data_IF_304913591650
#
_entry.id   IF_304913591650
#
_cell.length_a   1.000
_cell.length_b   1.000
_cell.length_c   1.000
_cell.angle_alpha   90.00
_cell.angle_beta   90.00
_cell.angle_gamma   90.00
#
_symmetry.space_group_name_H-M   'P 1'
#
loop_
_entity.id
_entity.type
_entity.pdbx_description
1 polymer ?
2 non-polymer ?
3 water ?
#
# COMPACT_ATOMS: atom_id res chain seq x y z
N UNK A 1 11.26 -10.69 22.63
CA UNK A 1 12.65 -10.16 22.74
C UNK A 1 12.73 -9.09 21.65
N UNK A 2 13.07 -9.47 20.42
CA UNK A 2 12.89 -8.54 19.30
C UNK A 2 11.42 -8.47 18.84
N UNK A 3 11.01 -7.29 18.38
CA UNK A 3 9.68 -7.15 17.75
C UNK A 3 9.79 -7.79 16.34
N UNK A 4 9.05 -8.85 16.13
CA UNK A 4 9.02 -9.52 14.83
C UNK A 4 8.03 -8.80 13.91
N UNK A 5 8.53 -8.42 12.74
CA UNK A 5 7.81 -7.67 11.74
C UNK A 5 7.82 -8.48 10.45
N UNK A 6 6.64 -8.78 9.92
CA UNK A 6 6.54 -9.33 8.55
C UNK A 6 5.91 -8.29 7.59
N UNK A 7 6.66 -7.86 6.57
CA UNK A 7 6.17 -7.02 5.52
C UNK A 7 5.98 -7.68 4.14
N UNK A 8 4.81 -7.45 3.53
CA UNK A 8 4.62 -7.83 2.11
C UNK A 8 5.04 -6.72 1.09
N UNK A 9 5.44 -7.21 -0.07
CA UNK A 9 5.88 -6.33 -1.17
C UNK A 9 7.15 -5.54 -0.96
N UNK A 10 8.27 -6.22 -0.69
CA UNK A 10 9.51 -5.51 -0.37
C UNK A 10 10.50 -5.32 -1.47
N UNK A 11 10.11 -5.57 -2.72
CA UNK A 11 11.12 -5.59 -3.78
C UNK A 11 11.45 -4.17 -4.22
N UNK A 12 10.50 -3.26 -3.97
CA UNK A 12 10.77 -1.85 -4.16
C UNK A 12 9.89 -1.01 -3.27
N UNK A 13 10.17 0.27 -3.33
CA UNK A 13 9.27 1.29 -2.82
C UNK A 13 9.20 1.39 -1.34
N UNK A 14 7.99 1.70 -0.86
CA UNK A 14 7.71 1.83 0.56
C UNK A 14 8.12 0.58 1.30
N UNK A 15 7.77 -0.60 0.76
CA UNK A 15 8.07 -1.86 1.48
C UNK A 15 9.54 -2.19 1.69
N UNK A 16 10.34 -2.05 0.62
CA UNK A 16 11.82 -2.10 0.62
C UNK A 16 12.37 -1.09 1.62
N UNK A 17 12.00 0.21 1.53
CA UNK A 17 12.60 1.25 2.43
C UNK A 17 12.20 1.05 3.88
N UNK A 18 10.95 0.67 4.13
CA UNK A 18 10.57 0.26 5.49
C UNK A 18 11.24 -1.00 6.07
N UNK A 19 11.34 -2.09 5.27
CA UNK A 19 12.05 -3.31 5.75
C UNK A 19 13.47 -3.00 6.32
N UNK A 20 14.28 -2.32 5.54
CA UNK A 20 15.66 -2.05 5.95
C UNK A 20 15.79 -0.88 6.96
N UNK A 21 14.93 0.15 6.87
CA UNK A 21 14.81 1.18 7.92
C UNK A 21 14.67 0.52 9.29
N UNK A 22 13.79 -0.48 9.38
CA UNK A 22 13.55 -1.16 10.62
C UNK A 22 14.73 -2.06 11.00
N UNK A 23 15.27 -2.73 10.00
CA UNK A 23 16.58 -3.38 9.90
C UNK A 23 17.74 -3.42 10.89
N UNK A 24 18.75 -2.58 10.77
CA UNK A 24 18.71 -1.14 10.58
C UNK A 24 18.68 -0.09 11.69
N UNK A 25 17.58 -0.04 12.41
CA UNK A 25 17.44 0.62 13.68
C UNK A 25 18.61 0.54 14.64
N UNK A 26 19.33 1.64 14.78
CA UNK A 26 20.46 1.68 15.70
C UNK A 26 20.13 0.90 16.96
N UNK A 27 18.92 1.00 17.45
CA UNK A 27 18.53 0.20 18.61
C UNK A 27 18.55 -1.35 18.47
N UNK A 28 18.54 -1.89 17.23
CA UNK A 28 18.40 -3.37 16.97
C UNK A 28 17.14 -4.03 17.59
N UNK A 29 16.05 -3.29 17.66
CA UNK A 29 14.82 -3.80 18.27
C UNK A 29 14.00 -4.78 17.43
N UNK A 30 14.23 -4.78 16.12
CA UNK A 30 13.30 -5.39 15.14
C UNK A 30 13.87 -6.56 14.39
N UNK A 31 13.13 -7.68 14.40
CA UNK A 31 13.50 -8.77 13.48
C UNK A 31 12.60 -8.72 12.20
N UNK A 32 13.13 -8.42 11.02
CA UNK A 32 12.28 -8.27 9.84
C UNK A 32 12.24 -9.45 8.79
N UNK A 33 11.05 -9.97 8.55
CA UNK A 33 10.82 -10.80 7.39
C UNK A 33 10.29 -9.96 6.24
N UNK A 34 11.10 -9.79 5.22
CA UNK A 34 10.73 -9.08 4.08
C UNK A 34 10.28 -10.04 2.99
N UNK A 35 8.99 -10.05 2.68
CA UNK A 35 8.48 -10.91 1.64
C UNK A 35 8.39 -10.32 0.22
N UNK A 36 8.60 -11.16 -0.79
CA UNK A 36 8.49 -10.71 -2.15
C UNK A 36 7.83 -11.79 -3.04
N UNK A 37 7.07 -11.35 -4.01
CA UNK A 37 6.49 -12.26 -4.96
C UNK A 37 7.59 -13.04 -5.73
N UNK A 38 8.57 -12.36 -6.34
CA UNK A 38 9.65 -13.04 -7.10
C UNK A 38 11.02 -12.76 -6.49
N UNK A 39 11.72 -13.82 -6.11
CA UNK A 39 13.01 -13.67 -5.45
C UNK A 39 14.04 -13.03 -6.34
N UNK A 40 13.83 -13.12 -7.66
CA UNK A 40 14.73 -12.48 -8.63
C UNK A 40 14.73 -10.97 -8.49
N UNK A 41 13.75 -10.44 -7.74
CA UNK A 41 13.67 -8.99 -7.59
C UNK A 41 14.28 -8.51 -6.29
N UNK A 42 14.85 -9.43 -5.50
CA UNK A 42 15.46 -9.15 -4.18
C UNK A 42 16.83 -8.47 -4.11
N UNK A 43 17.48 -8.28 -5.27
CA UNK A 43 18.73 -7.55 -5.37
C UNK A 43 18.77 -6.17 -4.71
N UNK A 44 17.88 -5.24 -5.12
CA UNK A 44 17.70 -3.93 -4.45
C UNK A 44 17.44 -4.01 -2.94
N UNK A 45 16.62 -4.92 -2.48
CA UNK A 45 16.49 -5.07 -1.03
C UNK A 45 17.80 -5.37 -0.30
N UNK A 46 18.64 -6.26 -0.86
CA UNK A 46 19.99 -6.55 -0.35
C UNK A 46 21.05 -5.48 -0.66
N UNK A 47 21.00 -4.77 -1.79
CA UNK A 47 21.81 -3.61 -2.00
C UNK A 47 21.51 -2.64 -0.80
N UNK A 48 20.39 -1.87 -0.87
CA UNK A 48 19.90 -1.03 0.25
C UNK A 48 20.18 -1.60 1.64
N UNK A 49 20.04 -2.90 1.84
CA UNK A 49 20.42 -3.44 3.13
C UNK A 49 21.91 -3.15 3.48
N UNK A 50 22.82 -3.34 2.51
CA UNK A 50 24.27 -3.00 2.62
C UNK A 50 24.47 -1.48 2.83
N UNK A 51 23.84 -0.64 2.01
CA UNK A 51 23.94 0.83 2.15
C UNK A 51 23.68 1.38 3.58
N UNK A 52 22.59 0.93 4.22
CA UNK A 52 22.22 1.28 5.61
C UNK A 52 22.82 0.24 6.55
N UNK A 53 23.79 -0.51 6.07
CA UNK A 53 24.44 -1.48 6.87
C UNK A 53 23.53 -2.08 7.90
N UNK A 54 22.59 -2.88 7.48
CA UNK A 54 21.84 -3.67 8.43
C UNK A 54 22.72 -4.71 9.04
N UNK A 55 22.61 -4.90 10.34
CA UNK A 55 23.30 -6.04 10.94
C UNK A 55 22.88 -7.35 10.29
N UNK A 56 23.83 -8.29 10.06
CA UNK A 56 23.52 -9.74 10.05
C UNK A 56 22.33 -10.15 10.94
N UNK A 57 21.40 -10.92 10.39
CA UNK A 57 20.27 -11.48 11.17
C UNK A 57 19.09 -10.55 11.43
N UNK A 58 19.26 -9.27 11.07
CA UNK A 58 18.20 -8.30 11.18
C UNK A 58 17.07 -8.55 10.10
N UNK A 59 17.44 -9.08 8.94
CA UNK A 59 16.59 -9.18 7.74
C UNK A 59 16.63 -10.56 7.05
N UNK A 60 15.53 -11.33 7.18
CA UNK A 60 15.23 -12.56 6.40
C UNK A 60 14.25 -12.31 5.23
N UNK A 61 14.59 -12.70 4.01
CA UNK A 61 13.62 -12.66 2.92
C UNK A 61 12.83 -13.98 2.80
N UNK A 62 11.57 -13.84 2.43
CA UNK A 62 10.69 -14.97 2.15
C UNK A 62 10.04 -14.68 0.81
N UNK A 63 9.75 -15.73 0.07
CA UNK A 63 8.89 -15.63 -1.08
C UNK A 63 7.45 -15.76 -0.63
N UNK A 64 6.58 -14.91 -1.18
CA UNK A 64 5.18 -14.84 -0.78
C UNK A 64 4.36 -14.27 -1.99
N UNK A 65 3.48 -15.05 -2.55
CA UNK A 65 2.52 -14.58 -3.52
C UNK A 65 1.15 -14.36 -2.76
N UNK A 66 0.73 -13.10 -2.62
CA UNK A 66 -0.50 -12.82 -1.87
C UNK A 66 -1.78 -13.33 -2.58
N UNK A 67 -1.66 -13.76 -3.81
CA UNK A 67 -2.79 -14.33 -4.55
C UNK A 67 -2.98 -15.80 -4.25
N UNK A 68 -2.14 -16.34 -3.38
CA UNK A 68 -2.03 -17.78 -3.18
C UNK A 68 -1.97 -18.04 -1.68
N UNK A 69 -3.08 -18.48 -1.09
CA UNK A 69 -3.08 -18.76 0.33
C UNK A 69 -2.12 -19.86 0.85
N UNK A 70 -1.73 -20.86 0.02
CA UNK A 70 -0.69 -21.83 0.38
C UNK A 70 0.64 -21.15 0.53
N UNK A 71 0.94 -20.20 -0.35
CA UNK A 71 2.14 -19.39 -0.20
C UNK A 71 2.15 -18.49 1.07
N UNK A 72 0.99 -17.92 1.42
CA UNK A 72 0.83 -17.15 2.69
C UNK A 72 1.11 -18.05 3.94
N UNK A 73 0.55 -19.26 3.94
CA UNK A 73 0.82 -20.33 4.96
C UNK A 73 2.31 -20.79 5.09
N UNK A 74 2.97 -21.05 3.94
CA UNK A 74 4.38 -21.40 3.87
C UNK A 74 5.30 -20.28 4.33
N UNK A 75 4.90 -19.03 4.12
CA UNK A 75 5.67 -17.92 4.69
C UNK A 75 5.38 -17.77 6.17
N UNK A 76 4.14 -18.03 6.58
CA UNK A 76 3.82 -18.01 8.01
C UNK A 76 4.60 -19.11 8.74
N UNK A 77 4.62 -20.33 8.19
CA UNK A 77 5.38 -21.47 8.76
C UNK A 77 6.85 -21.06 9.02
N UNK A 78 7.47 -20.34 8.10
CA UNK A 78 8.90 -20.02 8.18
C UNK A 78 9.29 -18.91 9.17
N UNK A 79 8.32 -18.50 9.99
CA UNK A 79 8.51 -17.51 11.04
C UNK A 79 8.90 -18.24 12.33
N UNK A 80 10.21 -18.46 12.48
CA UNK A 80 10.72 -19.36 13.54
C UNK A 80 10.16 -19.03 14.95
N UNK A 81 10.20 -17.75 15.34
CA UNK A 81 9.75 -17.25 16.65
C UNK A 81 8.33 -17.62 16.99
N UNK A 82 7.56 -18.01 15.98
CA UNK A 82 6.17 -18.44 16.21
C UNK A 82 5.19 -17.38 16.65
N UNK A 83 5.47 -16.12 16.30
CA UNK A 83 4.49 -15.02 16.45
C UNK A 83 4.91 -13.88 15.51
N UNK A 84 3.96 -13.01 15.19
CA UNK A 84 4.28 -11.83 14.43
C UNK A 84 3.79 -10.66 15.23
N UNK A 85 4.66 -9.73 15.54
CA UNK A 85 4.22 -8.67 16.41
C UNK A 85 3.62 -7.47 15.60
N UNK A 86 4.17 -7.27 14.40
CA UNK A 86 3.78 -6.21 13.49
C UNK A 86 3.61 -6.83 12.08
N UNK A 87 2.36 -6.97 11.62
CA UNK A 87 2.14 -7.39 10.25
C UNK A 87 1.96 -6.15 9.37
N UNK A 88 2.76 -6.05 8.29
CA UNK A 88 2.61 -4.88 7.41
C UNK A 88 2.10 -5.37 6.01
N UNK A 89 0.89 -5.00 5.64
CA UNK A 89 0.31 -5.33 4.36
C UNK A 89 0.49 -4.17 3.41
N UNK A 90 1.43 -4.36 2.51
CA UNK A 90 1.91 -3.33 1.64
C UNK A 90 1.93 -3.73 0.16
N UNK A 91 1.89 -5.02 -0.12
CA UNK A 91 1.95 -5.52 -1.55
C UNK A 91 0.76 -4.96 -2.30
N UNK A 92 0.99 -4.42 -3.51
CA UNK A 92 -0.08 -3.71 -4.17
C UNK A 92 0.21 -3.64 -5.65
N UNK A 93 -0.83 -3.52 -6.48
CA UNK A 93 -0.69 -3.40 -7.87
C UNK A 93 -1.38 -2.09 -8.29
N UNK A 94 -0.80 -1.48 -9.32
CA UNK A 94 -1.40 -0.29 -9.93
C UNK A 94 -2.17 -0.63 -11.17
N UNK A 95 -3.08 0.26 -11.59
CA UNK A 95 -3.68 0.14 -12.88
C UNK A 95 -4.22 1.48 -13.30
N UNK A 96 -3.74 1.91 -14.47
CA UNK A 96 -4.01 3.25 -14.94
C UNK A 96 -4.46 3.21 -16.43
N UNK A 97 -5.57 3.87 -16.75
CA UNK A 97 -6.03 3.93 -18.08
C UNK A 97 -7.53 4.08 -18.18
N UNK A 98 -8.05 4.35 -19.40
CA UNK A 98 -9.51 4.40 -19.64
C UNK A 98 -10.11 3.05 -19.26
N UNK A 99 -11.25 3.07 -18.56
CA UNK A 99 -11.79 1.82 -18.06
C UNK A 99 -11.93 0.72 -19.14
N UNK A 100 -12.57 1.03 -20.29
CA UNK A 100 -12.74 0.09 -21.44
C UNK A 100 -11.43 -0.35 -22.08
N UNK A 101 -10.32 0.32 -21.77
CA UNK A 101 -9.02 -0.10 -22.27
C UNK A 101 -8.34 -1.12 -21.34
N UNK A 102 -8.91 -1.39 -20.14
CA UNK A 102 -8.24 -2.34 -19.18
C UNK A 102 -8.69 -3.76 -19.45
N UNK A 103 -7.76 -4.71 -19.50
CA UNK A 103 -8.12 -6.10 -19.68
C UNK A 103 -8.78 -6.61 -18.40
N UNK A 104 -9.72 -7.47 -18.62
CA UNK A 104 -10.54 -7.99 -17.59
C UNK A 104 -9.67 -8.77 -16.59
N UNK A 105 -8.61 -9.45 -17.07
CA UNK A 105 -7.65 -10.11 -16.20
C UNK A 105 -6.88 -9.15 -15.32
N UNK A 106 -6.53 -8.01 -15.91
CA UNK A 106 -5.79 -6.98 -15.24
C UNK A 106 -6.70 -6.38 -14.20
N UNK A 107 -7.96 -6.19 -14.49
CA UNK A 107 -8.93 -5.74 -13.48
C UNK A 107 -9.05 -6.74 -12.30
N UNK A 108 -9.25 -8.03 -12.62
CA UNK A 108 -9.32 -9.12 -11.66
C UNK A 108 -8.05 -9.20 -10.81
N UNK A 109 -6.89 -9.08 -11.44
CA UNK A 109 -5.60 -9.18 -10.73
C UNK A 109 -5.41 -8.08 -9.63
N UNK A 110 -5.69 -6.83 -9.98
CA UNK A 110 -5.57 -5.70 -9.03
C UNK A 110 -6.46 -6.02 -7.80
N UNK A 111 -7.68 -6.42 -8.02
CA UNK A 111 -8.56 -6.72 -6.88
C UNK A 111 -8.06 -7.90 -6.06
N UNK A 112 -7.61 -8.95 -6.77
CA UNK A 112 -7.03 -10.11 -6.15
C UNK A 112 -5.86 -9.80 -5.22
N UNK A 113 -4.96 -8.99 -5.70
CA UNK A 113 -3.73 -8.74 -4.99
C UNK A 113 -4.08 -7.69 -3.98
N UNK A 114 -4.75 -6.60 -4.39
CA UNK A 114 -4.84 -5.43 -3.45
C UNK A 114 -5.87 -5.63 -2.31
N UNK A 115 -6.94 -6.37 -2.60
CA UNK A 115 -8.02 -6.59 -1.61
C UNK A 115 -7.99 -8.03 -1.08
N UNK A 116 -8.15 -9.00 -1.99
CA UNK A 116 -8.18 -10.39 -1.58
C UNK A 116 -6.86 -10.83 -0.91
N UNK A 117 -5.74 -10.50 -1.52
CA UNK A 117 -4.48 -10.77 -0.84
C UNK A 117 -4.35 -10.11 0.54
N UNK A 118 -4.86 -8.90 0.73
CA UNK A 118 -4.86 -8.33 2.13
C UNK A 118 -5.77 -9.20 3.03
N UNK A 119 -6.93 -9.60 2.49
CA UNK A 119 -7.81 -10.49 3.25
C UNK A 119 -7.06 -11.76 3.68
N UNK A 120 -6.41 -12.46 2.72
CA UNK A 120 -5.58 -13.65 2.99
C UNK A 120 -4.51 -13.45 4.05
N UNK A 121 -3.78 -12.33 4.04
CA UNK A 121 -2.87 -12.06 5.16
C UNK A 121 -3.56 -11.99 6.54
N UNK A 122 -4.67 -11.26 6.57
CA UNK A 122 -5.38 -11.02 7.79
C UNK A 122 -6.01 -12.36 8.33
N UNK A 123 -6.52 -13.22 7.41
CA UNK A 123 -7.02 -14.53 7.79
C UNK A 123 -5.88 -15.38 8.37
N UNK A 124 -4.70 -15.39 7.76
CA UNK A 124 -3.64 -16.25 8.22
C UNK A 124 -3.04 -15.76 9.55
N UNK A 125 -3.08 -14.44 9.80
CA UNK A 125 -2.32 -13.85 10.91
C UNK A 125 -3.18 -13.31 12.03
N UNK A 126 -4.40 -12.87 11.75
CA UNK A 126 -5.19 -12.27 12.84
C UNK A 126 -5.59 -13.27 13.97
N UNK A 127 -6.01 -14.50 13.64
CA UNK A 127 -6.40 -15.49 14.67
C UNK A 127 -5.43 -15.56 15.88
N UNK A 128 -4.14 -15.75 15.63
CA UNK A 128 -3.16 -15.85 16.70
C UNK A 128 -2.90 -14.52 17.40
N UNK A 129 -3.16 -13.41 16.73
CA UNK A 129 -2.97 -12.12 17.40
C UNK A 129 -4.09 -11.89 18.39
N UNK A 130 -5.27 -12.33 18.03
CA UNK A 130 -6.43 -12.16 18.92
C UNK A 130 -6.30 -13.09 20.15
N UNK A 131 -5.77 -14.30 19.92
CA UNK A 131 -5.54 -15.26 21.02
C UNK A 131 -4.54 -14.66 22.02
N UNK A 132 -3.44 -14.08 21.53
CA UNK A 132 -2.42 -13.42 22.38
C UNK A 132 -2.90 -12.14 23.03
N UNK A 133 -3.96 -11.54 22.48
CA UNK A 133 -4.44 -10.24 22.95
C UNK A 133 -3.50 -9.11 22.64
N UNK A 134 -2.70 -9.27 21.58
CA UNK A 134 -1.78 -8.21 21.12
C UNK A 134 -1.22 -8.39 19.69
N UNK A 135 -0.70 -7.32 19.09
CA UNK A 135 -0.39 -7.28 17.64
C UNK A 135 -0.75 -5.94 16.95
N UNK A 136 0.14 -5.48 16.07
CA UNK A 136 -0.12 -4.32 15.23
C UNK A 136 -0.22 -4.74 13.76
N UNK A 137 -1.27 -4.29 13.09
CA UNK A 137 -1.39 -4.46 11.62
C UNK A 137 -1.30 -3.10 10.97
N UNK A 138 -0.34 -2.94 10.08
CA UNK A 138 -0.30 -1.67 9.34
C UNK A 138 -0.58 -1.92 7.89
N UNK A 139 -1.40 -1.09 7.25
CA UNK A 139 -1.76 -1.33 5.87
C UNK A 139 -1.43 -0.08 5.09
N UNK A 140 -0.69 -0.25 4.02
CA UNK A 140 -0.47 0.84 3.06
C UNK A 140 -1.78 1.26 2.42
N UNK A 141 -2.21 2.50 2.70
CA UNK A 141 -3.36 3.05 2.02
C UNK A 141 -2.92 4.13 1.07
N UNK A 142 -3.90 4.75 0.39
CA UNK A 142 -3.60 5.77 -0.60
C UNK A 142 -4.70 6.82 -0.45
N UNK A 143 -4.42 8.00 -0.94
CA UNK A 143 -5.36 9.08 -0.90
C UNK A 143 -6.37 8.73 -2.03
N UNK A 144 -5.95 7.89 -2.99
CA UNK A 144 -6.88 7.30 -4.00
C UNK A 144 -7.89 6.27 -3.42
N UNK A 145 -7.72 5.85 -2.17
CA UNK A 145 -8.77 5.11 -1.47
C UNK A 145 -9.72 6.01 -0.68
N UNK A 146 -9.47 7.32 -0.70
CA UNK A 146 -10.31 8.34 0.03
C UNK A 146 -11.08 9.28 -0.95
N UNK A 147 -10.70 9.35 -2.24
CA UNK A 147 -11.40 10.20 -3.24
C UNK A 147 -11.05 9.62 -4.61
N UNK A 148 -12.00 9.59 -5.54
CA UNK A 148 -11.83 8.97 -6.88
C UNK A 148 -11.07 9.89 -7.79
N UNK A 149 -10.24 9.29 -8.64
CA UNK A 149 -9.45 9.98 -9.68
C UNK A 149 -9.72 9.46 -11.12
N UNK A 150 -9.88 10.37 -12.12
CA UNK A 150 -10.16 9.91 -13.51
C UNK A 150 -9.02 9.04 -13.92
N UNK A 151 -9.35 7.97 -14.61
CA UNK A 151 -8.41 7.01 -15.10
C UNK A 151 -7.78 6.13 -14.06
N UNK A 152 -8.19 6.26 -12.80
CA UNK A 152 -7.69 5.39 -11.71
C UNK A 152 -8.88 4.57 -11.18
N UNK A 153 -9.91 4.41 -11.96
CA UNK A 153 -11.17 3.79 -11.51
C UNK A 153 -11.02 2.49 -10.73
N UNK A 154 -10.18 1.61 -11.25
CA UNK A 154 -9.95 0.32 -10.68
C UNK A 154 -8.96 0.37 -9.56
N UNK A 155 -7.88 1.10 -9.74
CA UNK A 155 -6.98 1.31 -8.59
C UNK A 155 -7.73 1.91 -7.37
N UNK A 156 -8.53 2.95 -7.63
CA UNK A 156 -9.29 3.63 -6.54
C UNK A 156 -10.32 2.60 -5.97
N UNK A 157 -10.99 1.87 -6.85
CA UNK A 157 -11.87 0.81 -6.42
C UNK A 157 -11.18 -0.07 -5.39
N UNK A 158 -9.97 -0.53 -5.67
CA UNK A 158 -9.16 -1.36 -4.81
C UNK A 158 -8.72 -0.70 -3.47
N UNK A 159 -8.24 0.52 -3.55
CA UNK A 159 -7.90 1.35 -2.45
C UNK A 159 -9.05 1.76 -1.46
N UNK A 160 -10.17 2.27 -1.99
CA UNK A 160 -11.47 2.37 -1.29
C UNK A 160 -11.82 1.05 -0.59
N UNK A 161 -11.57 -0.09 -1.25
CA UNK A 161 -11.99 -1.39 -0.63
C UNK A 161 -11.26 -1.71 0.64
N UNK A 162 -9.96 -1.39 0.64
CA UNK A 162 -9.18 -1.47 1.83
C UNK A 162 -9.64 -0.58 2.99
N UNK A 163 -10.15 0.59 2.71
CA UNK A 163 -10.75 1.43 3.75
C UNK A 163 -11.93 0.64 4.33
N UNK A 164 -12.79 0.10 3.46
CA UNK A 164 -13.99 -0.63 3.87
C UNK A 164 -13.60 -1.86 4.71
N UNK A 165 -12.65 -2.64 4.20
CA UNK A 165 -12.15 -3.79 4.90
C UNK A 165 -11.60 -3.45 6.29
N UNK A 166 -10.74 -2.47 6.37
CA UNK A 166 -10.00 -2.17 7.58
C UNK A 166 -10.83 -1.46 8.64
N UNK A 167 -11.70 -0.56 8.21
CA UNK A 167 -12.62 0.13 9.12
C UNK A 167 -13.60 -0.87 9.77
N UNK A 168 -14.12 -1.81 8.99
CA UNK A 168 -14.99 -2.85 9.48
C UNK A 168 -14.27 -3.70 10.52
N UNK A 169 -13.03 -4.10 10.25
CA UNK A 169 -12.23 -4.87 11.19
C UNK A 169 -11.92 -4.12 12.44
N UNK A 170 -11.50 -2.84 12.31
CA UNK A 170 -11.16 -2.06 13.48
C UNK A 170 -12.28 -1.95 14.52
N UNK A 171 -13.53 -1.84 14.05
CA UNK A 171 -14.68 -1.75 14.93
C UNK A 171 -14.75 -3.03 15.80
N UNK A 172 -14.50 -4.22 15.23
CA UNK A 172 -14.42 -5.48 15.98
C UNK A 172 -13.17 -5.68 16.93
N UNK A 173 -11.98 -5.32 16.41
CA UNK A 173 -10.71 -5.54 17.08
C UNK A 173 -10.41 -4.62 18.32
N UNK A 174 -11.07 -3.46 18.40
CA UNK A 174 -10.93 -2.50 19.51
C UNK A 174 -10.72 -3.19 20.88
N UNK A 175 -11.69 -4.03 21.38
CA UNK A 175 -11.54 -4.67 22.72
C UNK A 175 -10.64 -5.93 22.73
N UNK A 176 -10.03 -6.28 21.59
CA UNK A 176 -9.16 -7.44 21.56
C UNK A 176 -7.71 -7.04 21.87
N UNK A 177 -7.38 -5.75 21.85
CA UNK A 177 -5.95 -5.34 21.90
C UNK A 177 -5.12 -5.58 20.60
N UNK A 178 -5.78 -5.89 19.48
CA UNK A 178 -5.08 -5.97 18.19
C UNK A 178 -5.33 -4.65 17.51
N UNK A 179 -4.25 -3.99 17.04
CA UNK A 179 -4.34 -2.64 16.46
C UNK A 179 -4.16 -2.60 14.94
N UNK A 180 -5.14 -2.10 14.21
CA UNK A 180 -5.03 -1.98 12.79
C UNK A 180 -4.95 -0.52 12.41
N UNK A 181 -3.98 -0.16 11.56
CA UNK A 181 -3.93 1.22 11.08
C UNK A 181 -3.60 1.29 9.61
N UNK A 182 -4.27 2.18 8.90
CA UNK A 182 -3.94 2.55 7.49
C UNK A 182 -2.94 3.70 7.48
N UNK A 183 -1.92 3.59 6.64
CA UNK A 183 -1.02 4.71 6.42
C UNK A 183 -1.36 5.27 5.03
N UNK A 184 -1.96 6.45 5.06
CA UNK A 184 -2.58 6.97 3.87
C UNK A 184 -1.51 7.83 3.19
N UNK A 185 -1.07 7.37 2.00
CA UNK A 185 0.01 8.01 1.24
C UNK A 185 -0.55 8.87 0.15
N UNK A 186 -0.01 10.06 0.05
CA UNK A 186 -0.11 10.83 -1.22
C UNK A 186 0.86 10.29 -2.24
N UNK A 187 1.21 11.11 -3.26
CA UNK A 187 2.16 10.65 -4.27
C UNK A 187 3.49 10.36 -3.54
N UNK A 188 4.14 9.26 -3.90
CA UNK A 188 5.39 8.84 -3.31
C UNK A 188 6.33 8.67 -4.50
N UNK A 189 7.53 9.19 -4.38
CA UNK A 189 8.47 9.05 -5.46
C UNK A 189 9.29 7.78 -5.25
N UNK A 190 9.02 6.76 -6.03
CA UNK A 190 9.74 5.50 -5.96
C UNK A 190 10.18 5.02 -7.38
N UNK A 191 9.19 4.96 -8.27
CA UNK A 191 9.12 4.01 -9.37
C UNK A 191 7.75 3.44 -9.70
N UNK A 192 6.71 4.27 -9.61
CA UNK A 192 5.36 3.81 -9.34
C UNK A 192 4.61 3.52 -10.60
N UNK A 193 4.05 4.58 -11.15
CA UNK A 193 3.27 4.45 -12.37
C UNK A 193 4.01 3.94 -13.58
N UNK A 194 4.66 2.78 -13.48
CA UNK A 194 5.48 2.32 -14.58
C UNK A 194 4.71 1.58 -15.66
N UNK A 195 4.87 0.26 -15.71
CA UNK A 195 4.03 -0.54 -16.56
C UNK A 195 2.76 -0.86 -15.84
N UNK A 196 2.12 0.19 -15.39
CA UNK A 196 0.75 0.18 -14.90
C UNK A 196 -0.19 0.68 -16.03
N UNK A 197 0.43 1.15 -17.13
CA UNK A 197 -0.27 1.61 -18.38
C UNK A 197 0.30 1.05 -19.72
N UNK A 198 -0.60 0.48 -20.54
CA UNK A 198 -0.29 0.11 -21.94
C UNK A 198 0.27 1.25 -22.83
N UNK A 199 0.76 0.88 -24.01
CA UNK A 199 1.33 1.84 -24.96
C UNK A 199 0.23 2.79 -25.43
N UNK A 200 0.59 4.02 -25.83
CA UNK A 200 -0.40 4.95 -26.44
C UNK A 200 -1.12 4.30 -27.59
N UNK A 201 -0.34 3.58 -28.39
CA UNK A 201 -0.81 2.75 -29.50
C UNK A 201 -1.93 1.81 -29.07
N UNK A 202 -1.70 1.01 -28.04
CA UNK A 202 -2.68 0.00 -27.59
C UNK A 202 -3.88 0.61 -26.87
N UNK A 203 -3.66 1.67 -26.11
CA UNK A 203 -4.74 2.40 -25.43
C UNK A 203 -5.67 3.07 -26.44
N UNK A 204 -5.13 3.72 -27.50
CA UNK A 204 -5.96 4.32 -28.58
C UNK A 204 -6.85 3.32 -29.32
N UNK A 205 -6.28 2.15 -29.62
CA UNK A 205 -7.04 0.98 -30.06
C UNK A 205 -8.29 0.70 -29.27
N UNK A 206 -8.25 0.98 -27.97
CA UNK A 206 -9.25 0.42 -27.08
C UNK A 206 -10.21 1.48 -26.65
N UNK A 207 -10.00 2.70 -27.13
CA UNK A 207 -10.89 3.79 -26.71
C UNK A 207 -11.19 4.83 -27.80
N UNK A 208 -12.07 5.77 -27.48
CA UNK A 208 -12.30 6.86 -28.43
C UNK A 208 -11.20 7.92 -28.37
N UNK A 209 -11.23 8.83 -29.35
CA UNK A 209 -10.19 9.83 -29.48
C UNK A 209 -10.27 10.88 -28.39
N UNK A 210 -11.48 11.16 -27.95
CA UNK A 210 -11.77 12.20 -26.96
C UNK A 210 -11.38 11.71 -25.57
N UNK A 211 -11.70 10.44 -25.27
CA UNK A 211 -11.26 9.79 -24.04
C UNK A 211 -9.74 9.73 -24.02
N UNK A 212 -9.15 9.30 -25.14
CA UNK A 212 -7.68 9.22 -25.26
C UNK A 212 -6.98 10.56 -24.96
N UNK A 213 -7.52 11.63 -25.52
CA UNK A 213 -7.03 12.97 -25.31
C UNK A 213 -7.09 13.42 -23.85
N UNK A 214 -8.22 13.14 -23.22
CA UNK A 214 -8.42 13.36 -21.77
C UNK A 214 -7.42 12.60 -20.89
N UNK A 215 -7.02 11.39 -21.31
CA UNK A 215 -6.06 10.57 -20.58
C UNK A 215 -4.71 11.27 -20.52
N UNK A 216 -4.30 11.84 -21.67
CA UNK A 216 -3.08 12.65 -21.83
C UNK A 216 -3.14 13.84 -20.93
N UNK A 217 -4.28 14.54 -20.93
CA UNK A 217 -4.42 15.69 -20.03
C UNK A 217 -4.29 15.28 -18.57
N UNK A 218 -4.93 14.15 -18.18
CA UNK A 218 -4.80 13.65 -16.78
C UNK A 218 -3.31 13.32 -16.47
N UNK A 219 -2.65 12.59 -17.37
CA UNK A 219 -1.21 12.34 -17.23
C UNK A 219 -0.33 13.61 -17.07
N UNK A 220 -0.61 14.64 -17.87
CA UNK A 220 0.15 15.90 -17.74
C UNK A 220 -0.05 16.44 -16.35
N UNK A 221 -1.30 16.54 -15.91
CA UNK A 221 -1.59 17.01 -14.55
C UNK A 221 -1.02 16.16 -13.41
N UNK A 222 -1.08 14.86 -13.54
CA UNK A 222 -0.47 13.93 -12.61
C UNK A 222 1.07 14.15 -12.47
N UNK A 223 1.79 14.19 -13.58
CA UNK A 223 3.22 14.58 -13.63
C UNK A 223 3.46 15.87 -12.85
N UNK A 224 2.59 16.85 -13.01
CA UNK A 224 2.74 18.12 -12.29
C UNK A 224 2.55 17.96 -10.79
N UNK A 225 1.46 17.30 -10.41
CA UNK A 225 1.17 17.00 -8.99
C UNK A 225 2.32 16.22 -8.31
N UNK A 226 2.88 15.26 -9.03
CA UNK A 226 3.95 14.45 -8.49
C UNK A 226 5.17 15.30 -8.26
N UNK A 227 5.45 16.20 -9.21
CA UNK A 227 6.66 17.04 -9.14
C UNK A 227 6.60 18.13 -8.07
N UNK A 228 5.43 18.31 -7.46
CA UNK A 228 5.14 19.41 -6.55
C UNK A 228 4.69 18.93 -5.18
N UNK A 229 4.48 17.61 -5.09
CA UNK A 229 3.89 17.04 -3.90
C UNK A 229 4.51 15.74 -3.54
N UNK A 230 5.17 15.04 -4.45
CA UNK A 230 5.69 13.69 -4.14
C UNK A 230 6.72 13.60 -3.04
N UNK A 231 6.44 12.76 -2.04
CA UNK A 231 7.29 12.42 -0.87
C UNK A 231 8.24 11.22 -1.08
N UNK A 232 9.37 11.23 -0.35
CA UNK A 232 10.36 10.17 -0.14
C UNK A 232 9.68 8.89 0.36
N UNK A 233 10.15 7.71 -0.06
CA UNK A 233 9.79 6.56 0.76
C UNK A 233 10.41 6.58 2.17
N UNK A 234 11.52 7.31 2.37
CA UNK A 234 12.12 7.43 3.74
C UNK A 234 11.20 8.17 4.71
N UNK A 235 10.58 9.24 4.20
CA UNK A 235 9.58 10.13 4.86
C UNK A 235 8.34 9.33 5.18
N UNK A 236 7.90 8.59 4.16
CA UNK A 236 6.72 7.67 4.32
C UNK A 236 6.95 6.59 5.36
N UNK A 237 8.06 5.85 5.26
CA UNK A 237 8.51 4.94 6.33
C UNK A 237 8.55 5.46 7.78
N UNK A 238 8.94 6.69 8.02
CA UNK A 238 8.78 7.22 9.40
C UNK A 238 7.36 7.22 9.94
N UNK A 239 6.40 7.40 9.04
CA UNK A 239 4.98 7.39 9.45
C UNK A 239 4.54 6.02 9.91
N UNK A 240 4.97 4.98 9.19
CA UNK A 240 4.73 3.64 9.65
C UNK A 240 5.34 3.48 11.08
N UNK A 241 6.58 3.96 11.31
CA UNK A 241 7.25 3.81 12.63
C UNK A 241 6.47 4.54 13.74
N UNK A 242 5.99 5.71 13.44
CA UNK A 242 5.12 6.47 14.36
C UNK A 242 3.89 5.67 14.79
N UNK A 243 3.23 5.02 13.84
CA UNK A 243 2.03 4.23 14.15
C UNK A 243 2.38 2.99 15.01
N UNK A 244 3.55 2.41 14.72
CA UNK A 244 3.95 1.12 15.28
C UNK A 244 4.39 1.35 16.68
N UNK A 245 4.82 2.59 16.95
CA UNK A 245 5.31 3.03 18.24
C UNK A 245 4.21 3.59 19.14
N UNK A 246 3.11 4.12 18.58
CA UNK A 246 1.99 4.73 19.35
C UNK A 246 1.35 3.77 20.38
N UNK A 247 1.19 4.21 21.67
CA UNK A 247 0.58 3.29 22.67
C UNK A 247 -0.88 2.95 22.34
N UNK A 248 -1.60 3.90 21.72
CA UNK A 248 -2.97 3.59 21.22
C UNK A 248 -3.21 4.15 19.80
N UNK A 249 -2.88 3.35 18.78
CA UNK A 249 -2.92 3.77 17.37
C UNK A 249 -4.33 4.19 16.95
N UNK A 250 -4.48 5.23 16.17
CA UNK A 250 -5.75 5.52 15.55
C UNK A 250 -5.89 4.64 14.28
N UNK A 251 -7.06 4.65 13.66
CA UNK A 251 -7.28 3.95 12.43
C UNK A 251 -6.48 4.44 11.22
N UNK A 252 -6.29 5.75 11.09
CA UNK A 252 -5.59 6.29 9.96
C UNK A 252 -4.49 7.25 10.35
N UNK A 253 -3.32 7.10 9.70
CA UNK A 253 -2.20 8.06 9.75
C UNK A 253 -2.09 8.67 8.36
N UNK A 254 -1.88 9.99 8.27
CA UNK A 254 -1.71 10.64 6.98
C UNK A 254 -0.29 11.00 6.82
N UNK A 255 0.30 10.67 5.68
CA UNK A 255 1.72 10.99 5.60
C UNK A 255 1.87 12.45 5.15
N UNK A 256 0.78 13.08 4.77
CA UNK A 256 0.74 14.47 4.30
C UNK A 256 -0.62 14.99 4.66
N UNK A 257 -0.66 16.25 5.06
CA UNK A 257 -1.93 16.94 5.34
C UNK A 257 -2.53 17.61 4.08
N UNK A 258 -1.79 17.52 2.97
CA UNK A 258 -2.05 18.31 1.77
C UNK A 258 -3.38 18.05 1.07
N UNK A 259 -3.96 16.86 1.22
CA UNK A 259 -5.15 16.58 0.46
C UNK A 259 -6.38 16.73 1.34
N UNK A 260 -6.14 17.02 2.61
CA UNK A 260 -7.23 17.08 3.61
C UNK A 260 -8.28 18.18 3.27
N UNK A 261 -7.85 19.34 2.76
CA UNK A 261 -8.91 20.26 2.23
C UNK A 261 -9.86 19.57 1.26
N UNK A 262 -9.31 19.09 0.14
CA UNK A 262 -10.03 18.34 -0.88
C UNK A 262 -10.92 17.23 -0.35
N UNK A 263 -10.45 16.47 0.63
CA UNK A 263 -11.25 15.46 1.30
C UNK A 263 -12.38 16.04 2.13
N UNK A 264 -12.23 17.29 2.57
CA UNK A 264 -13.27 17.95 3.40
C UNK A 264 -14.44 18.26 2.50
N UNK A 265 -14.17 18.71 1.31
CA UNK A 265 -15.21 18.99 0.34
C UNK A 265 -15.99 17.80 -0.20
N UNK A 266 -15.33 16.63 -0.37
CA UNK A 266 -16.09 15.39 -0.60
C UNK A 266 -17.16 15.27 0.44
N UNK A 267 -16.74 15.49 1.66
CA UNK A 267 -17.40 14.96 2.81
C UNK A 267 -18.46 15.84 3.43
N UNK A 268 -18.52 17.11 3.04
CA UNK A 268 -19.63 17.93 3.49
C UNK A 268 -20.67 18.27 2.36
N UNK A 269 -20.38 17.84 1.13
CA UNK A 269 -21.42 17.71 0.08
C UNK A 269 -21.54 16.22 -0.20
N UNK A 270 -22.42 15.51 0.56
CA UNK A 270 -22.70 14.06 0.39
C UNK A 270 -23.22 13.66 -1.00
N UNK A 271 -23.91 14.57 -1.74
CA UNK A 271 -24.32 14.33 -3.16
C UNK A 271 -23.13 14.04 -4.12
N UNK A 272 -21.90 14.36 -3.66
CA UNK A 272 -20.69 14.18 -4.45
C UNK A 272 -20.52 15.23 -5.55
N UNK A 273 -21.51 16.10 -5.74
CA UNK A 273 -21.42 17.11 -6.82
C UNK A 273 -20.24 18.11 -6.69
N UNK A 274 -19.96 18.63 -5.49
CA UNK A 274 -18.82 19.57 -5.34
C UNK A 274 -17.49 18.93 -5.67
N UNK A 275 -17.32 17.70 -5.17
CA UNK A 275 -16.06 17.02 -5.38
C UNK A 275 -15.80 16.80 -6.84
N UNK A 276 -16.85 16.37 -7.53
CA UNK A 276 -16.71 15.86 -8.87
C UNK A 276 -16.43 17.10 -9.75
N UNK A 277 -17.05 18.20 -9.38
CA UNK A 277 -16.89 19.46 -10.09
C UNK A 277 -15.49 20.03 -9.92
N UNK A 278 -15.06 20.18 -8.65
CA UNK A 278 -13.71 20.62 -8.27
C UNK A 278 -12.63 19.78 -8.89
N UNK A 279 -12.80 18.46 -8.80
CA UNK A 279 -11.79 17.59 -9.39
C UNK A 279 -11.77 17.66 -10.92
N UNK A 280 -12.94 17.74 -11.55
CA UNK A 280 -12.95 17.83 -13.01
C UNK A 280 -12.11 19.07 -13.51
N UNK A 281 -12.31 20.20 -12.86
CA UNK A 281 -11.62 21.42 -13.20
C UNK A 281 -10.15 21.36 -12.75
N UNK A 282 -9.86 20.87 -11.54
CA UNK A 282 -8.48 20.57 -11.15
C UNK A 282 -7.71 19.78 -12.19
N UNK A 283 -8.31 18.73 -12.75
CA UNK A 283 -7.58 17.82 -13.64
C UNK A 283 -7.54 18.32 -15.10
N UNK A 284 -8.65 18.89 -15.54
CA UNK A 284 -8.80 19.23 -16.93
C UNK A 284 -8.82 20.75 -17.16
X LIG B 1 2.25 1.66 -8.38
X LIG B 1 -2.60 11.17 -7.45
X LIG B 1 -2.88 12.20 -6.38
X LIG B 1 -1.84 10.00 -6.79
X LIG B 1 -1.95 11.81 -8.70
X LIG B 1 -2.44 9.38 -5.51
X LIG B 1 -3.62 13.35 -6.96
X LIG B 1 -2.64 10.48 -4.45
X LIG B 1 -1.66 8.77 -7.65
X LIG B 1 1.21 2.18 -7.70
X LIG B 1 -0.41 3.17 -9.61
X LIG B 1 -3.66 13.61 -8.46
X LIG B 1 -3.50 11.61 -5.05
X LIG B 1 -0.99 7.80 -6.68
X LIG B 1 -1.36 8.34 -5.28
X LIG B 1 -3.80 8.66 -5.81
X LIG B 1 0.20 3.22 -8.31
X LIG B 1 -4.28 14.25 -6.10
X LIG B 1 -1.37 4.11 -10.08
X LIG B 1 -1.48 6.38 -6.93
X LIG B 1 -0.19 4.32 -7.53
X LIG B 1 -1.70 5.19 -9.24
X LIG B 1 -2.97 12.66 -9.47
X LIG B 1 -5.00 15.65 -7.98
X LIG B 1 -1.08 5.33 -7.98
X LIG B 1 -4.37 14.76 -8.90
X LIG B 1 -4.93 15.38 -6.60
X LIG B 1 -5.70 16.77 -8.43
X LIG B 1 1.04 1.79 -6.52
X LIG B 1 -1.73 7.31 -4.37
#
# INVERSE_FOLDING_TARGET
ARTVVLITGCSSGIGLHLAVRLASDPSQSFKVYATLRDLKTQGRLWEAARALACPPGSLETLQLDVRDSKSVAAARERVTEGRVDVLVCNAGLGLLGPLEALGEDAVASVLDVNVVGTVRMLQAFLPDMKRRGSGRVLVTGSVGGLMGLPFNDVYCASKFALEGLCESLAVLLLPFGVHLSLIECGPVHTAFMEKVLGSPEEVLDRTDIHTFHRFYQYLAHSKQVFREAAQNPEEVAEVFLTALRAPKPTLRYFTTERFLPLLRMRLDDPSGSNYVTAMHREVFGDVPAKAEAGAEAGGGAGPGAEDEAGRSAVGDPELGDPPAAPQ
E2B N30 C9 C10 C15 C8 C14 C11 C13 C16 C28 C25 C6 C12 C17 C18 C20 C24 C1 C26 C21 C23 C27 C7 C3 C22 C5 C2 O4 O29 O19
#
